data_IF_146394228388
#
_entry.id   IF_146394228388
#
_cell.length_a   1.000
_cell.length_b   1.000
_cell.length_c   1.000
_cell.angle_alpha   90.00
_cell.angle_beta   90.00
_cell.angle_gamma   90.00
#
_symmetry.space_group_name_H-M   'P 1'
#
loop_
_entity.id
_entity.type
_entity.pdbx_description
1 polymer ?
#
# COMPACT_ATOMS: atom_id res chain seq x y z
N UNK A 1 -10.69 49.69 -25.72
CA UNK A 1 -10.90 48.34 -24.94
C UNK A 1 -11.85 48.55 -24.35
N UNK A 2 -13.53 48.58 -24.27
CA UNK A 2 -14.36 49.20 -22.72
C UNK A 2 -14.07 47.80 -22.01
N UNK A 3 -14.86 48.48 -20.94
CA UNK A 3 -14.77 47.29 -19.35
C UNK A 3 -15.38 45.81 -19.56
N UNK A 4 -16.57 45.64 -20.10
CA UNK A 4 -17.26 44.68 -20.79
C UNK A 4 -16.65 43.71 -21.42
N UNK A 5 -15.62 44.28 -22.45
CA UNK A 5 -14.62 43.48 -23.21
C UNK A 5 -13.73 42.77 -22.33
N UNK A 6 -13.01 43.57 -21.61
CA UNK A 6 -11.96 42.79 -20.76
C UNK A 6 -12.55 42.12 -19.85
N UNK A 7 -13.99 42.29 -19.43
CA UNK A 7 -14.40 41.21 -18.21
C UNK A 7 -14.54 40.43 -19.05
N UNK A 8 -15.41 40.19 -19.68
CA UNK A 8 -15.53 39.02 -20.72
C UNK A 8 -14.67 38.13 -21.13
N UNK A 9 -13.44 38.65 -21.50
CA UNK A 9 -12.12 38.02 -22.26
C UNK A 9 -11.77 37.01 -20.32
N UNK A 10 -11.44 37.80 -19.76
CA UNK A 10 -11.30 37.23 -18.20
C UNK A 10 -12.29 36.31 -17.33
N UNK A 11 -13.54 36.27 -17.98
CA UNK A 11 -14.53 35.46 -17.79
C UNK A 11 -14.32 34.01 -18.55
N UNK A 12 -13.93 34.36 -19.97
CA UNK A 12 -13.55 32.98 -20.63
C UNK A 12 -12.14 32.32 -20.42
N UNK A 13 -11.12 32.79 -20.04
CA UNK A 13 -9.98 32.81 -19.47
C UNK A 13 -10.62 31.66 -17.81
N UNK A 14 -10.81 32.19 -17.27
CA UNK A 14 -11.32 32.27 -16.30
C UNK A 14 -11.52 30.44 -15.58
N UNK A 15 -12.93 30.13 -16.69
CA UNK A 15 -13.75 29.65 -16.96
C UNK A 15 -12.66 28.39 -17.79
N UNK A 16 -11.87 28.78 -18.27
CA UNK A 16 -10.84 28.09 -19.60
C UNK A 16 -10.01 27.23 -18.25
N UNK A 17 -9.34 27.96 -17.29
CA UNK A 17 -8.45 27.63 -16.56
C UNK A 17 -8.79 26.89 -15.16
N UNK A 18 -10.41 26.86 -15.24
CA UNK A 18 -11.19 25.70 -13.97
C UNK A 18 -10.87 24.48 -14.61
N UNK A 19 -11.86 24.56 -16.04
CA UNK A 19 -11.77 23.22 -16.96
C UNK A 19 -10.38 22.51 -16.52
N UNK A 20 -9.59 23.14 -17.19
CA UNK A 20 -7.84 22.95 -17.48
C UNK A 20 -7.75 22.13 -15.82
N UNK A 21 -7.81 23.14 -14.75
CA UNK A 21 -7.55 22.00 -13.36
C UNK A 21 -8.10 21.04 -13.10
N UNK A 22 -9.32 21.19 -13.50
CA UNK A 22 -10.19 19.60 -13.07
C UNK A 22 -9.86 18.40 -13.79
N UNK A 23 -9.11 18.93 -15.44
CA UNK A 23 -9.26 17.93 -16.04
C UNK A 23 -6.82 16.96 -15.48
N UNK A 24 -6.34 18.02 -15.34
CA UNK A 24 -5.44 17.75 -14.31
C UNK A 24 -5.57 17.18 -13.50
N UNK A 25 -6.35 17.78 -12.03
CA UNK A 25 -6.79 17.12 -10.69
C UNK A 25 -6.93 15.51 -11.01
N UNK A 26 -8.18 15.03 -11.83
CA UNK A 26 -8.40 13.81 -12.62
C UNK A 26 -7.56 13.25 -12.54
N UNK A 27 -6.67 13.69 -13.71
CA UNK A 27 -5.16 12.94 -14.37
C UNK A 27 -3.65 13.01 -12.82
N UNK A 28 -3.95 13.87 -12.07
CA UNK A 28 -3.26 13.80 -11.16
C UNK A 28 -3.54 12.70 -9.89
N UNK A 29 -4.81 12.56 -9.64
CA UNK A 29 -5.27 11.60 -8.91
C UNK A 29 -5.12 9.91 -9.55
N UNK A 30 -5.59 9.74 -10.60
CA UNK A 30 -5.20 8.48 -11.29
C UNK A 30 -3.62 8.26 -11.12
N UNK A 31 -2.70 9.07 -11.37
CA UNK A 31 -1.09 8.59 -11.45
C UNK A 31 -1.03 8.29 -10.03
N UNK A 32 -1.64 9.50 -8.90
CA UNK A 32 -0.49 9.23 -7.48
C UNK A 32 -1.33 8.32 -7.20
N UNK A 33 -2.95 7.96 -7.48
CA UNK A 33 -2.95 6.23 -6.84
C UNK A 33 -2.35 5.25 -7.66
N UNK A 34 -1.95 5.03 -8.46
CA UNK A 34 -0.79 3.93 -9.28
C UNK A 34 0.38 4.21 -8.26
N UNK A 35 1.15 5.36 -8.48
CA UNK A 35 2.17 5.86 -7.16
C UNK A 35 1.84 5.25 -6.13
N UNK A 36 0.74 5.78 -5.46
CA UNK A 36 0.84 4.97 -3.95
C UNK A 36 0.64 3.64 -3.95
N UNK A 37 0.10 2.95 -4.92
CA UNK A 37 -0.12 1.44 -4.86
C UNK A 37 1.41 1.24 -4.74
N UNK A 38 2.18 1.16 -5.48
CA UNK A 38 3.98 0.55 -5.79
C UNK A 38 4.77 0.45 -4.49
N UNK A 39 4.46 2.45 -4.17
CA UNK A 39 5.22 2.55 -3.19
C UNK A 39 4.48 1.83 -1.76
N UNK A 40 3.54 1.37 -1.39
CA UNK A 40 2.98 0.67 -0.40
C UNK A 40 3.40 -1.00 -0.59
N UNK A 41 3.45 -1.47 -2.12
CA UNK A 41 4.28 -2.99 -2.09
C UNK A 41 5.61 -2.99 -2.05
N UNK A 42 6.19 -1.79 -2.58
CA UNK A 42 7.67 -1.80 -1.95
C UNK A 42 7.73 -1.58 -0.28
N UNK A 43 6.95 -1.10 0.54
CA UNK A 43 6.75 -1.30 1.84
C UNK A 43 6.73 -2.53 2.14
N UNK A 44 6.06 -3.12 1.88
CA UNK A 44 5.35 -4.72 2.10
C UNK A 44 6.55 -5.58 1.72
N UNK A 45 7.38 -5.60 0.81
CA UNK A 45 8.29 -6.43 0.24
C UNK A 45 9.55 -5.98 1.42
N UNK A 46 10.07 -4.80 1.36
CA UNK A 46 10.61 -4.07 2.76
C UNK A 46 10.29 -4.71 4.06
N UNK A 47 9.39 -4.59 4.80
CA UNK A 47 8.77 -5.40 6.14
C UNK A 47 8.99 -6.90 5.96
N UNK A 48 8.69 -7.36 4.87
CA UNK A 48 8.75 -8.82 5.13
C UNK A 48 10.02 -9.42 4.82
N UNK A 49 10.86 -8.76 3.90
CA UNK A 49 12.57 -9.15 4.14
C UNK A 49 13.24 -8.63 5.36
N UNK A 50 12.84 -7.80 6.01
CA UNK A 50 12.99 -7.38 7.32
C UNK A 50 12.67 -8.35 8.28
N UNK A 51 11.66 -8.84 8.06
CA UNK A 51 11.31 -10.34 9.24
C UNK A 51 12.27 -11.34 8.75
N UNK A 52 12.45 -11.63 7.25
CA UNK A 52 13.45 -12.90 6.71
C UNK A 52 14.77 -12.67 7.39
N UNK A 53 15.20 -11.31 7.51
CA UNK A 53 16.70 -11.32 8.14
C UNK A 53 16.95 -11.08 9.51
N UNK A 54 15.84 -10.71 10.38
CA UNK A 54 15.37 -10.85 11.47
C UNK A 54 15.62 -12.52 12.07
N UNK A 55 14.93 -13.22 11.41
CA UNK A 55 15.05 -14.65 11.34
C UNK A 55 16.22 -14.97 10.92
N UNK A 56 17.20 -14.79 10.05
CA UNK A 56 18.87 -15.01 9.39
C UNK A 56 19.47 -14.87 10.83
N UNK A 57 19.00 -13.74 11.37
CA UNK A 57 20.03 -13.52 12.49
C UNK A 57 19.76 -13.62 13.82
N UNK A 58 18.65 -14.56 14.02
CA UNK A 58 18.53 -15.61 15.33
C UNK A 58 18.78 -16.66 15.01
N UNK A 59 19.41 -17.13 15.37
CA UNK A 59 19.52 -18.84 15.00
C UNK A 59 18.65 -19.12 16.06
N UNK A 60 18.40 -18.93 17.35
CA UNK A 60 17.66 -19.66 18.76
C UNK A 60 15.94 -19.12 18.12
N UNK A 61 15.27 -18.41 17.57
CA UNK A 61 14.50 -18.09 16.66
C UNK A 61 14.37 -19.24 15.63
N UNK A 62 15.17 -18.81 15.13
CA UNK A 62 14.97 -20.33 13.91
C UNK A 62 15.21 -21.50 14.06
N UNK A 63 15.63 -21.78 15.41
CA UNK A 63 15.52 -23.28 15.87
C UNK A 63 14.11 -23.54 16.38
N UNK A 64 13.22 -22.31 17.22
CA UNK A 64 12.30 -22.60 17.81
C UNK A 64 11.08 -22.56 16.27
N UNK A 65 11.07 -22.00 15.60
CA UNK A 65 10.27 -21.95 14.09
C UNK A 65 10.40 -23.23 14.03
N UNK A 66 11.46 -23.61 13.29
CA UNK A 66 11.56 -25.02 12.98
C UNK A 66 11.12 -26.13 13.82
N UNK A 67 11.65 -26.27 14.78
CA UNK A 67 10.46 -27.35 15.80
C UNK A 67 8.87 -26.82 15.75
N UNK A 68 8.16 -25.92 15.93
CA UNK A 68 6.77 -25.35 16.03
C UNK A 68 6.88 -25.99 14.77
N UNK A 69 6.92 -25.31 13.32
CA UNK A 69 6.59 -26.25 12.26
C UNK A 69 6.71 -27.46 11.93
N UNK A 70 7.70 -28.18 12.34
CA UNK A 70 7.60 -29.94 12.42
C UNK A 70 6.51 -30.22 13.38
N UNK A 71 5.68 -29.49 14.01
CA UNK A 71 4.94 -30.12 14.82
C UNK A 71 5.74 -30.58 16.45
N UNK A 72 6.89 -30.49 17.25
CA UNK A 72 7.35 -30.88 17.90
C UNK A 72 6.60 -30.25 19.01
N UNK A 73 6.77 -30.77 20.17
CA UNK A 73 5.97 -30.03 21.64
C UNK A 73 6.92 -28.91 22.39
N UNK A 74 6.77 -27.62 22.20
CA UNK A 74 8.04 -26.68 22.73
C UNK A 74 7.67 -25.73 23.81
N UNK A 75 8.02 -25.34 24.94
CA UNK A 75 8.31 -24.70 26.21
C UNK A 75 7.40 -23.60 26.07
N UNK A 76 6.36 -23.24 26.93
CA UNK A 76 5.78 -22.32 26.86
C UNK A 76 6.26 -21.20 26.27
N UNK A 77 7.14 -20.37 26.60
CA UNK A 77 7.79 -18.79 26.71
C UNK A 77 8.25 -19.08 25.46
N UNK A 78 9.15 -20.16 24.39
CA UNK A 78 9.66 -20.49 23.00
C UNK A 78 8.49 -20.28 22.13
N UNK A 79 6.99 -20.70 22.55
CA UNK A 79 5.76 -20.88 22.14
C UNK A 79 5.27 -19.70 21.73
N UNK A 80 5.28 -18.59 22.91
CA UNK A 80 4.33 -17.02 22.89
C UNK A 80 5.94 -16.42 21.82
N UNK A 81 7.03 -16.99 21.67
CA UNK A 81 7.79 -16.09 20.41
C UNK A 81 7.71 -16.55 19.26
N UNK A 82 6.97 -17.86 19.01
CA UNK A 82 6.65 -18.28 18.07
C UNK A 82 5.68 -18.08 17.54
N UNK A 83 4.37 -17.60 18.36
CA UNK A 83 3.35 -17.10 18.07
C UNK A 83 2.91 -15.48 17.73
N UNK A 84 4.18 -15.07 18.00
CA UNK A 84 4.43 -13.29 17.98
C UNK A 84 5.14 -13.47 16.85
N UNK A 85 5.89 -14.07 16.08
CA UNK A 85 6.77 -14.05 14.81
C UNK A 85 5.40 -14.74 13.75
N UNK A 86 4.84 -15.56 14.20
CA UNK A 86 3.63 -15.75 13.03
C UNK A 86 2.42 -14.53 13.21
N UNK A 87 2.16 -14.61 14.30
CA UNK A 87 1.07 -13.23 14.38
C UNK A 87 1.75 -11.92 13.25
N UNK A 88 2.39 -11.69 13.50
CA UNK A 88 3.38 -10.20 12.71
C UNK A 88 3.32 -10.97 11.22
N UNK A 89 4.25 -12.33 10.64
CA UNK A 89 3.80 -12.63 9.52
C UNK A 89 2.57 -12.40 8.95
N UNK A 90 1.30 -13.31 9.68
CA UNK A 90 0.21 -13.01 8.91
C UNK A 90 -0.47 -11.73 8.91
N UNK A 91 -1.21 -10.73 9.72
CA UNK A 91 -1.03 -9.35 9.45
C UNK A 91 -0.61 -9.10 8.27
N UNK A 92 1.13 -9.34 8.21
CA UNK A 92 1.81 -8.59 6.98
C UNK A 92 0.83 -9.39 5.78
N UNK A 93 0.86 -10.37 5.66
CA UNK A 93 -0.16 -11.42 4.44
C UNK A 93 -0.97 -10.81 4.26
N UNK A 94 -2.05 -10.06 5.40
CA UNK A 94 -3.39 -10.28 5.17
C UNK A 94 -3.44 -8.76 4.83
N UNK A 95 -2.52 -7.65 5.35
CA UNK A 95 -2.53 -6.33 4.52
C UNK A 95 -2.01 -6.66 2.87
N UNK A 96 -0.99 -7.00 2.44
CA UNK A 96 -1.05 -7.30 1.32
C UNK A 96 -2.10 -7.91 0.27
N UNK A 97 -2.71 -9.03 0.81
CA UNK A 97 -3.97 -9.99 0.32
C UNK A 97 -5.32 -8.48 0.12
N UNK A 98 -5.64 -7.67 1.21
CA UNK A 98 -6.18 -6.86 1.20
C UNK A 98 -5.62 -5.87 0.06
N UNK A 99 -4.63 -5.56 -0.15
CA UNK A 99 -4.44 -4.18 -0.54
C UNK A 99 -4.56 -4.52 -2.40
N UNK A 100 -4.41 -6.10 -2.52
CA UNK A 100 -4.31 -6.48 -4.20
C UNK A 100 -5.82 -6.49 -4.57
N UNK A 101 -6.49 -7.25 -3.23
CA UNK A 101 -8.07 -7.25 -3.43
C UNK A 101 -8.61 -5.87 -3.58
N UNK A 102 -8.41 -4.61 -3.13
CA UNK A 102 -9.29 -3.37 -3.21
C UNK A 102 -8.66 -2.81 -4.68
N UNK A 103 -7.31 -3.18 -5.24
CA UNK A 103 -6.94 -2.81 -6.29
C UNK A 103 -7.98 -3.60 -7.67
N UNK A 104 -8.42 -4.71 -7.42
CA UNK A 104 -9.59 -5.47 -8.36
C UNK A 104 -10.35 -4.99 -8.60
N UNK A 105 -11.14 -4.56 -7.05
CA UNK A 105 -12.32 -3.40 -7.35
C UNK A 105 -12.13 -2.21 -7.57
N UNK A 106 -11.25 -1.55 -7.50
CA UNK A 106 -11.10 -0.30 -7.94
C UNK A 106 -10.97 -0.57 -10.01
N UNK A 107 -10.30 -1.87 -10.58
CA UNK A 107 -10.12 -1.71 -11.45
C UNK A 107 -11.19 -1.93 -12.45
N UNK A 108 -11.94 -2.23 -11.82
CA UNK A 108 -13.41 -2.99 -12.12
C UNK A 108 -14.14 -1.75 -12.56
N UNK A 109 -14.60 -0.97 -11.48
CA UNK A 109 -15.27 0.51 -10.98
C UNK A 109 -14.79 1.66 -12.27
N UNK A 110 -13.22 1.71 -12.09
CA UNK A 110 -12.91 2.88 -13.34
C UNK A 110 -13.20 2.16 -14.59
N UNK A 111 -13.96 1.04 -15.00
CA UNK A 111 -14.41 0.67 -16.33
C UNK A 111 -15.37 0.75 -17.04
N UNK A 112 -16.37 1.00 -15.70
CA UNK A 112 -18.37 1.74 -16.20
C UNK A 112 -18.25 2.87 -15.93
#
# INVERSE_FOLDING_TARGET
>A
MNLEQAAFIAEVIGGLGVVLSLVFLASELRNSTRQSQRDAMTLLTSKRNEMMYVLMDNPELTSIVWRCLSAQRVPAHEWSRFSVYLYTTMVTIELGFKKIWANEVDSITAEI
#
